data_IF_927476831498
#
_entry.id   IF_927476831498
#
_cell.length_a   1.000
_cell.length_b   1.000
_cell.length_c   1.000
_cell.angle_alpha   90.00
_cell.angle_beta   90.00
_cell.angle_gamma   90.00
#
_symmetry.space_group_name_H-M   'P 1'
#
loop_
_entity.id
_entity.type
_entity.pdbx_description
1 polymer ?
#
# COMPACT_ATOMS: atom_id res chain seq x y z
N UNK A 1 9.62 -16.80 2.45
CA UNK A 1 8.92 -16.11 1.09
C UNK A 1 10.12 -15.63 0.91
N UNK A 2 10.61 -15.20 -0.23
CA UNK A 2 11.05 -14.18 -0.58
C UNK A 2 10.82 -12.51 0.09
N UNK A 3 12.27 -11.80 0.48
CA UNK A 3 11.96 -10.84 1.71
C UNK A 3 11.14 -9.50 0.65
N UNK A 4 9.59 -9.24 0.43
CA UNK A 4 9.36 -8.17 0.32
C UNK A 4 9.47 -7.17 0.82
N UNK A 5 10.57 -6.34 0.35
CA UNK A 5 10.96 -5.05 1.04
C UNK A 5 9.98 -4.34 1.57
N UNK A 6 10.29 -3.41 2.77
CA UNK A 6 9.36 -2.04 3.29
C UNK A 6 9.08 -1.29 2.11
N UNK A 7 10.77 -0.91 1.35
CA UNK A 7 10.25 0.22 -0.13
C UNK A 7 9.68 -0.23 -0.91
N UNK A 8 9.37 -2.11 -1.11
CA UNK A 8 8.42 -2.54 -2.17
C UNK A 8 7.05 -2.22 -1.78
N UNK A 9 6.60 -2.63 -0.33
CA UNK A 9 5.30 -2.41 0.09
C UNK A 9 4.93 -0.97 -0.03
N UNK A 10 5.88 0.27 0.17
CA UNK A 10 5.17 1.37 0.09
C UNK A 10 4.98 2.08 -1.46
N UNK A 11 6.02 1.45 -2.57
CA UNK A 11 6.05 1.55 -3.68
C UNK A 11 4.35 0.85 -4.24
N UNK A 12 4.57 -0.46 -4.17
CA UNK A 12 3.04 -1.31 -4.27
C UNK A 12 1.64 -0.07 -3.63
N UNK A 13 1.92 0.06 -2.68
CA UNK A 13 0.60 0.88 -2.09
C UNK A 13 0.57 2.24 -2.69
N UNK A 14 1.68 3.20 -3.29
CA UNK A 14 1.97 4.36 -3.57
C UNK A 14 0.87 4.04 -5.68
N UNK A 15 1.68 3.27 -6.20
CA UNK A 15 1.26 3.05 -7.29
C UNK A 15 -0.43 2.51 -7.49
N UNK A 16 -0.54 1.79 -6.26
CA UNK A 16 -2.45 1.57 -6.55
C UNK A 16 -3.32 2.70 -6.55
N UNK A 17 -2.55 3.46 -5.53
CA UNK A 17 -3.47 4.81 -5.12
C UNK A 17 -3.56 5.86 -6.23
N UNK A 18 -2.31 5.39 -7.21
CA UNK A 18 -2.09 6.70 -7.75
C UNK A 18 -3.21 6.02 -9.36
N UNK A 19 -3.17 4.73 -9.20
CA UNK A 19 -4.03 4.28 -10.72
C UNK A 19 -5.23 4.44 -10.21
N UNK A 20 -5.65 4.29 -9.28
CA UNK A 20 -7.10 4.45 -8.57
C UNK A 20 -7.33 6.23 -8.62
N UNK A 21 -6.64 7.23 -8.45
CA UNK A 21 -6.81 8.55 -8.90
C UNK A 21 -7.06 8.49 -9.90
N UNK A 22 -6.27 7.74 -11.20
CA UNK A 22 -6.14 7.88 -12.25
C UNK A 22 -7.45 7.23 -13.19
N UNK A 23 -7.92 6.27 -12.32
CA UNK A 23 -9.09 5.65 -13.00
C UNK A 23 -10.54 6.42 -12.54
N UNK A 24 -10.71 7.18 -11.65
CA UNK A 24 -11.74 8.17 -11.27
C UNK A 24 -11.26 9.34 -12.21
N UNK A 25 -10.26 10.06 -12.31
CA UNK A 25 -9.88 11.10 -13.26
C UNK A 25 -10.71 11.11 -14.84
N UNK A 26 -10.32 9.38 -15.07
CA UNK A 26 -11.06 9.01 -16.80
C UNK A 26 -12.47 8.81 -16.61
N UNK A 27 -12.93 8.22 -15.29
CA UNK A 27 -14.66 8.64 -15.08
C UNK A 27 -14.97 9.47 -14.97
N UNK A 28 -14.61 10.91 -15.14
CA UNK A 28 -14.94 12.39 -14.67
C UNK A 28 -15.63 12.26 -13.08
N UNK A 29 -15.14 11.73 -12.40
CA UNK A 29 -15.88 11.73 -10.87
C UNK A 29 -14.89 11.78 -9.72
N UNK A 30 -13.69 12.64 -10.06
CA UNK A 30 -12.61 12.72 -8.92
C UNK A 30 -13.19 13.50 -7.78
N UNK A 31 -14.21 13.97 -7.86
CA UNK A 31 -14.71 14.99 -6.56
C UNK A 31 -16.01 14.46 -6.38
N UNK A 32 -16.21 12.97 -6.19
CA UNK A 32 -17.69 12.53 -6.08
C UNK A 32 -17.03 11.82 -4.68
N UNK A 33 -18.22 11.96 -3.78
CA UNK A 33 -17.59 11.26 -2.19
C UNK A 33 -16.76 9.95 -2.18
N UNK A 34 -17.60 9.08 -3.24
CA UNK A 34 -17.25 7.76 -3.66
C UNK A 34 -15.47 7.96 -3.93
N UNK A 35 -14.82 8.71 -4.34
CA UNK A 35 -13.68 8.81 -4.78
C UNK A 35 -12.68 9.41 -3.75
N UNK A 36 -13.56 10.52 -3.20
CA UNK A 36 -12.82 10.94 -1.67
C UNK A 36 -12.56 9.93 -0.70
N UNK A 37 -13.79 9.55 -0.76
CA UNK A 37 -13.68 8.06 0.14
C UNK A 37 -12.27 7.27 -0.05
N UNK A 38 -12.41 6.52 -1.72
CA UNK A 38 -11.35 5.78 -2.04
C UNK A 38 -9.87 6.21 -1.68
N UNK A 39 -9.98 7.72 -1.96
CA UNK A 39 -8.21 8.21 -1.76
C UNK A 39 -7.84 8.35 -0.61
N UNK A 40 -9.16 8.41 0.30
CA UNK A 40 -8.36 8.81 1.63
C UNK A 40 -8.26 7.38 1.98
N UNK A 41 -8.88 6.52 1.78
CA UNK A 41 -8.10 5.07 2.38
C UNK A 41 -7.13 4.40 1.57
N UNK A 42 -6.64 4.73 0.68
CA UNK A 42 -5.94 4.01 -0.12
C UNK A 42 -4.25 5.33 0.43
N UNK A 43 -4.33 6.26 0.55
CA UNK A 43 -3.67 7.00 1.48
C UNK A 43 -3.19 6.84 2.45
N UNK A 44 -4.13 6.51 3.49
CA UNK A 44 -4.00 5.74 4.41
C UNK A 44 -2.74 4.00 4.53
N UNK A 45 -3.32 3.56 3.64
CA UNK A 45 -2.28 2.37 3.44
C UNK A 45 -1.10 2.61 2.68
N UNK A 46 -0.90 4.12 1.56
CA UNK A 46 0.46 4.60 1.19
C UNK A 46 1.17 4.97 2.64
N UNK A 47 0.40 5.58 3.16
CA UNK A 47 0.98 6.18 4.45
C UNK A 47 1.81 5.39 5.79
N UNK A 48 0.57 4.19 6.12
CA UNK A 48 1.24 2.82 6.85
C UNK A 48 2.35 2.42 6.26
N UNK A 49 2.39 1.99 5.24
CA UNK A 49 3.74 1.31 4.02
C UNK A 49 4.55 2.20 4.09
N UNK A 50 4.40 3.48 3.80
CA UNK A 50 5.54 4.68 3.55
C UNK A 50 6.48 4.63 5.17
N UNK A 51 5.35 4.71 6.84
CA UNK A 51 6.25 5.14 7.98
C UNK A 51 7.06 3.25 8.14
N UNK A 52 6.65 2.07 7.70
CA UNK A 52 6.96 1.08 7.81
C UNK A 52 8.56 0.63 7.03
N UNK A 53 8.30 1.45 6.33
CA UNK A 53 9.55 2.11 4.87
C UNK A 53 10.78 3.04 5.49
N UNK A 54 10.51 3.86 6.74
CA UNK A 54 11.04 5.19 6.75
C UNK A 54 10.86 6.06 6.04
N UNK A 55 10.17 6.04 5.01
CA UNK A 55 9.97 7.35 4.20
C UNK A 55 10.02 8.53 4.91
N UNK A 56 10.74 9.77 4.86
CA UNK A 56 10.54 11.00 5.96
C UNK A 56 8.68 11.82 5.12
N UNK A 57 8.51 11.84 4.20
CA UNK A 57 6.88 12.64 3.81
C UNK A 57 6.03 11.51 4.97
N UNK A 58 5.98 10.57 4.85
CA UNK A 58 4.95 9.94 5.53
C UNK A 58 5.05 9.33 6.85
N UNK A 59 6.44 9.65 7.45
CA UNK A 59 6.74 10.07 8.95
C UNK A 59 5.96 11.29 9.62
N UNK A 60 5.77 12.98 8.57
CA UNK A 60 5.72 13.73 8.98
C UNK A 60 3.72 14.23 8.81
N UNK A 61 3.35 13.70 7.89
CA UNK A 61 1.92 13.04 7.68
C UNK A 61 0.82 12.58 9.05
N UNK A 62 0.22 13.42 9.24
CA UNK A 62 -1.14 12.79 9.86
C UNK A 62 -2.18 11.76 9.13
N UNK A 63 -2.70 10.96 9.77
CA UNK A 63 -2.63 10.70 11.22
C UNK A 63 -1.35 9.64 11.45
N UNK A 64 -1.72 9.45 13.05
CA UNK A 64 -0.67 9.12 13.93
C UNK A 64 -0.92 7.34 14.64
N UNK A 65 -1.98 7.49 14.48
CA UNK A 65 -2.96 6.83 14.38
C UNK A 65 -4.01 5.91 13.78
N UNK A 66 -4.19 4.46 13.55
CA UNK A 66 -5.33 3.78 13.33
C UNK A 66 -6.14 3.37 13.80
N UNK A 67 -7.34 3.21 13.87
CA UNK A 67 -8.12 2.33 14.97
C UNK A 67 -8.12 1.19 13.96
N UNK A 68 -8.74 0.11 14.73
CA UNK A 68 -8.93 -1.42 14.46
C UNK A 68 -10.01 -1.47 13.08
N UNK A 69 -11.31 -0.63 13.52
CA UNK A 69 -12.24 -0.59 12.41
C UNK A 69 -11.41 -0.15 10.87
N UNK A 70 -10.69 0.75 11.25
CA UNK A 70 -10.03 1.46 9.87
C UNK A 70 -9.11 0.60 9.30
N UNK A 71 -8.15 -0.04 10.34
CA UNK A 71 -7.25 -1.14 9.52
C UNK A 71 -8.57 -2.37 8.98
N UNK A 72 -9.17 -2.57 9.68
CA UNK A 72 -9.56 -3.69 8.96
C UNK A 72 -10.30 -3.56 7.61
N UNK A 73 -10.98 -2.14 7.70
CA UNK A 73 -11.33 -1.42 6.25
C UNK A 73 -9.90 -1.52 4.80
N UNK A 74 -8.60 -1.14 5.94
CA UNK A 74 -7.51 -1.32 4.56
C UNK A 74 -7.79 -2.89 4.37
N UNK A 75 -7.55 -3.57 5.39
CA UNK A 75 -7.29 -4.69 5.09
C UNK A 75 -8.30 -5.26 4.06
N UNK A 76 -9.34 -5.53 3.99
CA UNK A 76 -10.67 -5.23 3.40
C UNK A 76 -10.33 -5.24 1.69
N UNK A 77 -9.88 -3.39 2.00
CA UNK A 77 -10.00 -2.72 0.66
C UNK A 77 -8.52 -3.54 -0.48
N UNK A 78 -7.64 -3.80 0.05
CA UNK A 78 -6.37 -4.58 0.23
C UNK A 78 -6.58 -6.11 -0.63
N UNK A 79 -6.83 -6.85 0.20
CA UNK A 79 -7.97 -7.76 -0.39
C UNK A 79 -8.29 -8.08 -1.23
N UNK A 80 -9.38 -7.38 -1.42
CA UNK A 80 -10.35 -7.44 -2.96
C UNK A 80 -9.40 -6.83 -4.22
N UNK A 81 -8.94 -5.52 -3.51
CA UNK A 81 -7.98 -5.37 -4.93
C UNK A 81 -6.86 -6.69 -5.73
N UNK A 82 -6.67 -7.56 -4.65
CA UNK A 82 -5.11 -8.85 -4.67
C UNK A 82 -6.36 -9.47 -5.72
N UNK A 83 -7.50 -9.77 -5.19
CA UNK A 83 -8.27 -10.79 -5.35
C UNK A 83 -8.72 -10.22 -7.43
N UNK A 84 -9.17 -8.92 -7.47
CA UNK A 84 -9.53 -8.35 -8.25
C UNK A 84 -8.36 -8.26 -9.43
N UNK A 85 -7.11 -8.26 -9.04
CA UNK A 85 -5.82 -8.19 -10.24
C UNK A 85 -5.78 -9.94 -10.48
N UNK A 86 -5.56 -10.77 -9.68
CA UNK A 86 -5.47 -11.91 -9.77
C UNK A 86 -6.69 -12.49 -11.11
N UNK A 87 -7.69 -11.86 -10.74
CA UNK A 87 -9.24 -12.04 -11.66
C UNK A 87 -8.86 -11.50 -13.04
N UNK A 88 -7.80 -10.57 -13.14
CA UNK A 88 -8.49 -10.05 -14.86
C UNK A 88 -6.97 -9.60 -15.19
N UNK A 89 -6.05 -9.55 -14.45
CA UNK A 89 -4.54 -9.53 -15.35
C UNK A 89 -3.59 -11.17 -15.70
N UNK A 90 -2.55 -10.75 -16.65
CA UNK A 90 -2.42 -12.25 -16.91
C UNK A 90 -0.84 -12.35 -15.91
N UNK A 91 -1.23 -13.56 -15.17
CA UNK A 91 0.07 -14.10 -14.55
C UNK A 91 1.36 -14.48 -15.37
N UNK A 92 1.37 -15.09 -16.89
CA UNK A 92 2.07 -15.11 -17.54
C UNK A 92 2.92 -13.67 -17.69
N UNK A 93 2.14 -12.73 -17.75
CA UNK A 93 3.26 -11.64 -18.19
C UNK A 93 4.03 -11.02 -16.72
N UNK A 94 5.35 -10.80 -16.84
CA UNK A 94 6.26 -10.53 -15.81
C UNK A 94 5.76 -9.40 -15.06
N UNK A 95 4.87 -8.44 -15.91
CA UNK A 95 4.14 -7.22 -14.98
C UNK A 95 3.06 -7.06 -13.98
N UNK A 96 2.33 -7.78 -15.15
CA UNK A 96 1.03 -8.50 -13.94
C UNK A 96 1.17 -9.14 -13.43
N UNK A 97 2.37 -10.46 -13.05
CA UNK A 97 2.45 -11.10 -11.82
C UNK A 97 3.63 -10.56 -10.99
N UNK A 98 4.16 -9.42 -11.33
CA UNK A 98 5.01 -8.52 -9.79
C UNK A 98 3.49 -7.16 -9.23
N UNK A 99 2.98 -7.15 -10.15
CA UNK A 99 1.79 -6.48 -9.69
C UNK A 99 0.84 -7.43 -8.42
N UNK A 100 0.17 -8.86 -8.97
CA UNK A 100 -0.28 -9.50 -8.38
C UNK A 100 0.56 -9.89 -6.66
N UNK A 101 1.58 -10.16 -7.04
CA UNK A 101 2.31 -10.34 -5.96
C UNK A 101 2.41 -9.43 -4.96
N UNK A 102 2.97 -8.14 -5.57
CA UNK A 102 2.52 -7.08 -4.46
C UNK A 102 2.09 -6.38 -4.01
N UNK A 103 0.53 -6.94 -4.28
CA UNK A 103 -0.39 -6.84 -3.82
C UNK A 103 -1.30 -7.61 -2.39
N UNK A 104 -0.88 -8.55 -3.02
CA UNK A 104 -0.97 -10.18 -1.71
C UNK A 104 0.27 -9.81 -0.51
N UNK A 105 0.98 -9.50 -1.13
CA UNK A 105 2.29 -8.71 -0.15
C UNK A 105 2.01 -7.72 0.94
N UNK A 106 0.99 -6.95 0.33
CA UNK A 106 0.70 -5.66 0.88
C UNK A 106 -0.61 -6.20 1.74
N UNK A 107 -1.87 -6.91 1.38
CA UNK A 107 -2.52 -7.65 2.24
C UNK A 107 -2.03 -8.35 3.55
N UNK A 108 -0.78 -9.42 3.03
CA UNK A 108 -0.59 -10.26 4.45
C UNK A 108 0.31 -9.25 5.42
N UNK A 109 0.93 -8.18 4.58
CA UNK A 109 1.72 -7.10 5.58
C UNK A 109 0.13 -6.32 6.48
N UNK A 110 -0.87 -5.87 6.07
CA UNK A 110 -1.77 -5.12 6.71
C UNK A 110 -2.18 -6.37 7.64
N UNK A 111 -2.22 -7.34 7.20
CA UNK A 111 -2.84 -7.97 8.20
C UNK A 111 -1.96 -8.63 9.59
N UNK A 112 -0.82 -8.45 9.26
CA UNK A 112 0.01 -9.27 10.33
C UNK A 112 1.82 -8.31 10.18
N UNK A 113 1.52 -7.29 10.40
CA UNK A 113 2.60 -6.21 10.17
C UNK A 113 4.28 -6.86 10.82
N UNK A 114 3.94 -7.67 12.10
CA UNK A 114 5.43 -8.44 12.42
C UNK A 114 5.65 -9.45 11.64
N UNK A 115 4.94 -9.73 10.70
CA UNK A 115 5.58 -11.06 9.77
C UNK A 115 6.59 -10.64 8.94
N UNK A 116 6.96 -9.17 8.60
CA UNK A 116 7.38 -8.42 7.77
C UNK A 116 9.21 -8.10 8.80
N UNK A 117 10.02 -8.54 8.17
CA UNK A 117 11.38 -7.79 9.07
C UNK A 117 10.95 -6.12 8.97
N UNK A 118 11.13 -5.49 9.91
CA UNK A 118 11.43 -3.99 9.63
C UNK A 118 12.52 -3.76 9.12
N UNK A 119 12.98 -2.21 8.17
CA UNK A 119 14.42 -2.25 7.73
C UNK A 119 15.22 -1.87 8.86
N UNK A 120 15.99 -2.60 9.47
CA UNK A 120 17.11 -2.11 10.41
C UNK A 120 17.33 -0.82 9.92
N UNK A 121 17.09 0.42 10.81
CA UNK A 121 17.71 1.78 10.65
C UNK A 121 19.11 1.52 11.20
N UNK A 122 19.48 2.16 9.76
CA UNK A 122 21.20 2.05 9.21
C UNK A 122 21.56 3.48 11.05
N UNK A 123 21.67 2.26 12.09
CA UNK A 123 22.15 3.71 12.83
C UNK A 123 23.06 4.59 12.94
N UNK A 124 23.14 5.42 13.35
CA UNK A 124 23.85 7.03 12.93
C UNK A 124 25.01 7.02 13.73
N UNK A 125 25.76 5.87 12.98
CA UNK A 125 27.08 5.62 13.25
C UNK A 125 28.54 5.74 12.65
N UNK A 126 27.49 5.96 11.32
CA UNK A 126 28.58 5.90 9.89
C UNK A 126 28.80 7.41 9.37
N UNK A 127 28.27 8.40 10.04
CA UNK A 127 28.34 9.85 10.64
C UNK A 127 29.10 10.47 11.25
N UNK A 128 30.17 10.03 11.70
CA UNK A 128 31.28 10.38 12.64
C UNK A 128 32.33 10.12 12.09
#
# INVERSE_FOLDING_TARGET
MPDFSAAQLHQAARDERARRQAAWAAAGQTFSDRALQDDALWSNIEQMAGRFAGDPVAMKRWPWYWTPIERETMVDSVLKTAIKAETRLDASKPDDRAKIDALWHLFRWLRNPGAYRQPVAKSAREAA
#
